data_IF_912003459175
#
_entry.id   IF_912003459175
#
_cell.length_a   1.000
_cell.length_b   1.000
_cell.length_c   1.000
_cell.angle_alpha   90.00
_cell.angle_beta   90.00
_cell.angle_gamma   90.00
#
_symmetry.space_group_name_H-M   'P 1'
#
loop_
_entity.id
_entity.type
_entity.pdbx_description
1 polymer ?
#
# COMPACT_ATOMS: atom_id res chain seq x y z
N UNK A 1 -15.65 -12.70 19.39
CA UNK A 1 -15.06 -12.03 18.05
C UNK A 1 -14.53 -10.86 18.48
N UNK A 2 -14.03 -10.25 18.17
CA UNK A 2 -13.66 -8.64 18.47
C UNK A 2 -13.11 -7.84 17.16
N UNK A 3 -14.18 -6.95 17.15
CA UNK A 3 -13.61 -5.93 15.83
C UNK A 3 -13.41 -5.05 15.69
N UNK A 4 -12.79 -3.90 14.82
CA UNK A 4 -12.41 -2.64 14.72
C UNK A 4 -13.13 -2.28 13.76
N UNK A 5 -13.65 -1.39 13.91
CA UNK A 5 -14.95 -0.54 13.18
C UNK A 5 -13.68 1.03 12.53
N UNK A 6 -13.90 0.58 11.46
CA UNK A 6 -13.59 2.49 10.95
C UNK A 6 -14.80 2.93 10.46
N UNK A 7 -15.21 4.01 10.95
CA UNK A 7 -16.48 5.14 10.10
C UNK A 7 -15.60 5.41 8.98
N UNK A 8 -15.22 5.85 7.85
CA UNK A 8 -14.51 6.52 6.87
C UNK A 8 -15.83 7.28 6.21
N UNK A 9 -15.89 8.93 6.29
CA UNK A 9 -16.48 9.80 5.46
C UNK A 9 -16.33 9.91 3.94
N UNK A 10 -18.05 9.33 3.84
CA UNK A 10 -18.77 9.14 2.63
C UNK A 10 -20.34 9.78 2.62
N UNK A 11 -20.57 10.23 1.70
CA UNK A 11 -21.92 10.83 0.52
C UNK A 11 -22.62 9.36 1.30
N UNK A 12 -22.35 8.39 0.73
CA UNK A 12 -22.76 7.38 0.98
C UNK A 12 -23.74 6.74 -0.07
N UNK A 13 -23.98 7.31 -0.83
CA UNK A 13 -24.97 7.37 -2.23
C UNK A 13 -24.02 6.72 -3.34
N UNK A 14 -23.03 6.18 -3.49
CA UNK A 14 -22.42 5.85 -4.50
C UNK A 14 -21.91 6.71 -5.46
N UNK A 15 -21.91 8.04 -5.61
CA UNK A 15 -22.16 8.90 -6.81
C UNK A 15 -20.88 9.44 -6.55
N UNK A 16 -20.00 9.84 -5.39
CA UNK A 16 -19.31 10.64 -5.16
C UNK A 16 -18.41 9.48 -5.02
N UNK A 17 -16.96 9.52 -5.72
CA UNK A 17 -16.30 8.04 -6.07
C UNK A 17 -15.24 8.52 -4.61
N UNK A 18 -14.72 7.89 -4.23
CA UNK A 18 -13.68 8.29 -2.43
C UNK A 18 -12.46 8.45 -3.49
N UNK A 19 -11.91 9.50 -2.77
CA UNK A 19 -11.12 10.11 -3.06
C UNK A 19 -9.50 8.86 -2.94
N UNK A 20 -8.49 9.43 -3.82
CA UNK A 20 -7.53 8.11 -3.52
C UNK A 20 -6.84 8.45 -1.93
N UNK A 21 -6.43 9.41 -1.15
CA UNK A 21 -6.12 9.73 -0.19
C UNK A 21 -7.05 8.86 1.05
N UNK A 22 -8.13 8.98 0.57
CA UNK A 22 -9.52 8.48 1.51
C UNK A 22 -8.87 6.71 1.81
N UNK A 23 -8.88 6.10 0.34
CA UNK A 23 -8.53 4.43 0.12
C UNK A 23 -7.62 4.27 0.34
N UNK A 24 -6.38 4.80 0.31
CA UNK A 24 -4.72 5.08 1.24
C UNK A 24 -5.04 4.95 2.60
N UNK A 25 -5.96 6.13 2.94
CA UNK A 25 -5.70 5.73 4.70
C UNK A 25 -6.40 4.72 5.31
N UNK A 26 -7.61 4.20 4.20
CA UNK A 26 -8.47 3.27 5.20
C UNK A 26 -7.60 1.75 4.98
N UNK A 27 -7.18 1.42 3.89
CA UNK A 27 -6.29 0.41 3.70
C UNK A 27 -5.11 -0.09 4.77
N UNK A 28 -4.26 0.92 5.25
CA UNK A 28 -3.27 1.67 6.26
C UNK A 28 -3.77 1.16 7.51
N UNK A 29 -4.57 1.82 7.63
CA UNK A 29 -5.20 1.77 9.09
C UNK A 29 -5.95 -0.01 9.50
N UNK A 30 -6.08 -0.43 8.21
CA UNK A 30 -7.06 -2.01 8.36
C UNK A 30 -4.96 -2.69 8.20
N UNK A 31 -4.59 -2.26 7.32
CA UNK A 31 -3.29 -3.22 7.27
C UNK A 31 -2.49 -3.15 8.84
N UNK A 32 -2.14 -1.93 9.11
CA UNK A 32 -1.56 -1.92 10.60
C UNK A 32 -2.13 -3.00 11.74
N UNK A 33 -3.72 -3.03 11.37
CA UNK A 33 -4.31 -3.77 12.39
C UNK A 33 -4.16 -5.05 12.15
N UNK A 34 -4.13 -5.27 10.87
CA UNK A 34 -3.77 -7.25 10.28
C UNK A 34 -2.12 -7.38 10.72
N UNK A 35 -1.42 -6.61 10.95
CA UNK A 35 0.28 -7.13 11.45
C UNK A 35 0.12 -6.74 12.64
N UNK A 36 -0.68 -6.09 13.92
CA UNK A 36 -0.29 -6.00 15.20
C UNK A 36 -1.33 -7.66 15.56
N UNK A 37 -3.16 -8.34 15.04
CA UNK A 37 -2.90 -9.11 15.24
C UNK A 37 -2.70 -10.82 14.45
N UNK A 38 -1.85 -10.34 13.67
CA UNK A 38 -1.09 -11.30 12.68
C UNK A 38 -2.30 -11.54 11.87
N UNK A 39 -2.82 -11.00 11.44
CA UNK A 39 -4.36 -11.25 10.33
C UNK A 39 -3.83 -11.06 9.36
N UNK A 40 -4.24 -11.72 7.85
CA UNK A 40 -4.57 -11.54 6.62
C UNK A 40 -5.55 -10.00 5.99
N UNK A 41 -5.50 -10.13 5.01
CA UNK A 41 -6.50 -9.03 4.38
C UNK A 41 -8.10 -9.68 3.90
N UNK A 42 -7.84 -11.18 4.33
CA UNK A 42 -9.18 -11.65 4.74
C UNK A 42 -10.01 -11.30 5.63
N UNK A 43 -9.38 -11.47 6.93
CA UNK A 43 -9.72 -10.50 8.12
C UNK A 43 -10.59 -9.58 7.67
N UNK A 44 -10.85 -8.44 7.00
CA UNK A 44 -11.01 -7.20 6.50
C UNK A 44 -12.14 -7.44 5.89
N UNK A 45 -13.51 -6.85 6.08
CA UNK A 45 -14.82 -7.05 6.23
C UNK A 45 -15.64 -5.92 5.59
N UNK A 46 -16.28 -5.88 4.91
CA UNK A 46 -17.49 -4.51 4.74
C UNK A 46 -18.65 -4.50 5.88
N UNK A 47 -19.14 -4.19 5.96
CA UNK A 47 -20.05 -4.03 6.32
C UNK A 47 -21.38 -5.01 6.08
N UNK A 48 -21.58 -4.60 4.86
CA UNK A 48 -22.76 -5.54 4.14
C UNK A 48 -22.39 -6.55 3.77
N UNK A 49 -21.10 -7.23 3.91
CA UNK A 49 -20.53 -8.83 4.57
C UNK A 49 -21.07 -9.25 5.40
N UNK A 50 -20.70 -8.16 6.68
CA UNK A 50 -21.13 -8.90 7.70
C UNK A 50 -23.00 -9.00 8.31
N UNK A 51 -23.38 -7.96 8.03
CA UNK A 51 -25.05 -7.63 8.97
C UNK A 51 -25.29 -7.15 7.63
N UNK A 52 -26.92 -8.60 7.39
CA UNK A 52 -27.95 -8.26 6.42
C UNK A 52 -28.30 -7.16 6.34
N UNK A 53 -28.87 -6.18 5.79
CA UNK A 53 -29.79 -4.81 5.19
C UNK A 53 -28.79 -3.95 5.64
N UNK A 54 -26.63 -3.70 5.43
CA UNK A 54 -26.69 -3.54 5.22
C UNK A 54 -26.01 -2.18 4.09
N UNK A 55 -25.61 -1.65 3.39
CA UNK A 55 -25.31 -0.95 1.89
C UNK A 55 -23.65 -1.15 2.09
N UNK A 56 -23.17 -0.34 2.76
CA UNK A 56 -21.80 0.23 2.66
C UNK A 56 -20.78 -1.02 3.17
N UNK A 57 -19.47 -0.85 2.48
CA UNK A 57 -19.10 0.66 1.73
C UNK A 57 -19.96 0.24 0.34
N UNK A 58 -19.75 1.25 -0.56
CA UNK A 58 -20.02 1.49 -1.74
C UNK A 58 -19.62 2.16 -2.47
N UNK A 59 -18.83 1.87 -3.80
CA UNK A 59 -17.69 3.01 -4.94
C UNK A 59 -16.51 2.26 -4.82
N UNK A 60 -16.67 0.96 -3.87
CA UNK A 60 -15.37 0.01 -3.92
C UNK A 60 -16.19 -1.31 -3.44
N UNK A 61 -15.41 -2.26 -3.98
CA UNK A 61 -15.68 -3.51 -3.71
C UNK A 61 -14.28 -3.98 -2.48
N UNK A 62 -14.82 -4.75 -1.43
CA UNK A 62 -14.50 -5.21 -0.35
C UNK A 62 -12.64 -5.86 -1.01
N UNK A 63 -12.56 -6.73 -2.66
CA UNK A 63 -11.91 -7.66 -3.19
C UNK A 63 -10.97 -6.53 -3.54
N UNK A 64 -11.38 -5.33 -4.42
CA UNK A 64 -10.07 -4.43 -4.73
C UNK A 64 -9.43 -3.82 -3.09
N UNK A 65 -10.20 -3.23 -1.96
CA UNK A 65 -9.70 -3.32 -0.58
C UNK A 65 -8.77 -4.14 -0.51
N UNK A 66 -9.07 -5.37 -0.18
CA UNK A 66 -8.64 -6.49 0.21
C UNK A 66 -7.29 -6.66 -0.63
N UNK A 67 -6.90 -6.23 -2.08
CA UNK A 67 -6.10 -6.59 -2.99
C UNK A 67 -5.21 -5.37 -2.43
N UNK A 68 -5.47 -4.20 -2.53
CA UNK A 68 -4.50 -2.88 -1.66
C UNK A 68 -3.47 -3.26 -0.26
N UNK A 69 -4.87 -4.07 0.85
CA UNK A 69 -4.39 -4.64 2.17
C UNK A 69 -3.47 -5.60 1.89
N UNK A 70 -3.24 -6.21 1.19
CA UNK A 70 -2.50 -7.47 0.79
C UNK A 70 -1.48 -7.29 0.22
N UNK A 71 -1.17 -6.10 -0.62
CA UNK A 71 -0.09 -5.17 -1.15
C UNK A 71 0.57 -4.49 0.19
N UNK A 72 0.11 -3.90 0.78
CA UNK A 72 0.84 -3.62 2.21
C UNK A 72 0.91 -4.83 3.06
N UNK A 73 0.63 -5.86 3.26
CA UNK A 73 1.08 -7.07 4.35
C UNK A 73 2.22 -7.64 3.24
N UNK A 74 2.43 -7.56 1.91
CA UNK A 74 3.81 -8.49 1.60
C UNK A 74 4.74 -7.67 1.83
N UNK A 75 5.94 -8.62 1.92
CA UNK A 75 7.00 -8.68 2.28
C UNK A 75 7.93 -7.11 1.31
N UNK A 76 8.36 -6.65 2.16
CA UNK A 76 9.16 -5.33 1.04
C UNK A 76 10.00 -5.62 -0.02
N UNK A 77 9.18 -5.46 -1.19
CA UNK A 77 9.82 -5.60 -2.76
C UNK A 77 11.70 -4.82 -2.42
N UNK A 78 12.19 -5.86 -2.71
CA UNK A 78 13.64 -5.77 -2.90
C UNK A 78 13.99 -5.58 -4.38
N UNK A 79 15.27 -5.02 -4.71
CA UNK A 79 16.50 -4.90 -6.10
C UNK A 79 17.46 -5.40 -5.88
N UNK A 80 18.13 -5.92 -6.35
CA UNK A 80 19.49 -6.13 -6.49
C UNK A 80 19.64 -5.27 -7.87
N UNK A 81 21.23 -3.98 -7.18
CA UNK A 81 21.51 -3.42 -8.17
C UNK A 81 22.42 -3.93 -9.26
N UNK A 82 22.21 -3.38 -10.76
CA UNK A 82 23.00 -3.95 -12.23
C UNK A 82 23.68 -3.32 -12.20
N UNK A 83 25.04 -3.35 -12.90
CA UNK A 83 26.11 -3.31 -13.66
C UNK A 83 25.24 -1.36 -14.62
N UNK A 84 25.57 -0.40 -14.13
CA UNK A 84 25.22 0.79 -15.07
C UNK A 84 23.81 1.27 -14.43
N UNK A 85 23.08 0.42 -13.38
CA UNK A 85 21.95 1.06 -12.60
C UNK A 85 22.58 2.61 -11.62
N UNK A 86 21.80 3.62 -11.99
CA UNK A 86 21.37 4.74 -11.45
C UNK A 86 19.99 4.87 -10.10
N UNK A 87 20.14 5.49 -9.47
CA UNK A 87 18.68 5.14 -8.49
C UNK A 87 17.60 6.00 -9.20
N UNK A 88 17.99 6.82 -10.03
CA UNK A 88 16.47 7.52 -11.37
C UNK A 88 16.21 6.43 -12.33
N UNK A 89 17.34 5.87 -13.04
CA UNK A 89 16.92 4.50 -13.42
C UNK A 89 16.25 3.54 -12.86
N UNK A 90 16.47 2.93 -11.90
CA UNK A 90 15.83 2.07 -10.92
C UNK A 90 14.40 2.78 -10.43
N UNK A 91 14.32 3.76 -10.26
CA UNK A 91 12.69 4.04 -10.10
C UNK A 91 12.52 4.53 -11.25
N UNK A 92 12.86 4.92 -12.22
CA UNK A 92 11.95 4.60 -13.35
C UNK A 92 11.47 3.25 -14.08
N UNK A 93 12.18 2.48 -13.87
CA UNK A 93 12.12 1.63 -14.13
C UNK A 93 10.70 0.44 -13.10
N UNK A 94 11.02 0.51 -11.34
CA UNK A 94 10.11 0.36 -10.88
C UNK A 94 8.72 1.22 -10.23
N UNK A 95 9.53 2.43 -9.73
CA UNK A 95 8.36 3.01 -9.59
C UNK A 95 8.00 4.22 -10.75
N UNK A 96 8.04 4.13 -11.87
CA UNK A 96 7.32 4.89 -12.98
C UNK A 96 7.91 5.84 -13.00
N UNK A 97 8.56 6.47 -12.20
CA UNK A 97 9.39 8.40 -12.56
C UNK A 97 10.72 7.95 -12.15
N UNK A 98 11.28 8.33 -12.93
CA UNK A 98 13.11 8.83 -12.25
C UNK A 98 12.93 9.63 -10.99
N UNK A 99 12.03 10.60 -10.97
CA UNK A 99 11.89 11.86 -9.92
C UNK A 99 11.27 10.92 -8.50
N UNK A 100 11.14 9.67 -8.28
CA UNK A 100 11.01 8.83 -7.20
C UNK A 100 12.25 8.17 -6.77
N UNK A 101 13.31 8.51 -7.21
CA UNK A 101 14.73 8.19 -6.46
C UNK A 101 14.73 8.72 -5.32
N UNK A 102 14.67 9.40 -4.82
CA UNK A 102 14.48 9.83 -3.37
C UNK A 102 13.90 9.33 -2.23
N UNK A 103 12.76 8.61 -2.65
CA UNK A 103 11.71 7.44 -1.92
C UNK A 103 13.21 6.58 -1.76
N UNK A 104 13.51 5.50 -3.03
CA UNK A 104 14.67 4.53 -2.77
C UNK A 104 15.68 5.12 -1.68
N UNK A 105 16.14 6.01 -1.89
CA UNK A 105 17.19 6.48 -1.57
C UNK A 105 16.90 6.58 0.44
N UNK A 106 15.81 7.48 0.30
CA UNK A 106 15.49 7.65 2.13
C UNK A 106 15.01 6.11 2.78
N UNK A 107 14.43 5.55 2.14
CA UNK A 107 14.20 3.81 2.54
C UNK A 107 15.44 2.82 2.79
N UNK A 108 16.40 3.26 2.06
CA UNK A 108 17.36 2.54 2.75
C UNK A 108 18.63 3.13 3.34
N UNK A 109 18.49 4.49 3.60
CA UNK A 109 19.16 4.98 4.37
C UNK A 109 20.50 5.67 3.72
N UNK A 110 20.58 6.07 2.38
CA UNK A 110 21.43 5.95 1.29
C UNK A 110 22.02 7.76 2.21
N UNK A 111 23.27 8.00 2.81
CA UNK A 111 23.42 9.28 2.59
C UNK A 111 23.88 10.09 1.22
N UNK A 112 24.69 9.11 0.31
CA UNK A 112 25.28 9.54 -0.99
C UNK A 112 24.38 8.73 -2.29
N UNK A 113 23.41 9.15 -2.75
CA UNK A 113 22.70 8.90 -3.66
C UNK A 113 23.39 8.01 -5.29
N UNK A 114 24.61 8.69 -5.48
CA UNK A 114 25.34 8.42 -6.22
C UNK A 114 26.35 7.14 -6.10
N UNK A 115 26.77 6.75 -5.35
CA UNK A 115 27.05 5.36 -4.66
C UNK A 115 26.54 3.79 -4.66
N UNK A 116 25.92 3.56 -5.77
CA UNK A 116 25.24 2.40 -5.74
C UNK A 116 26.69 0.95 -6.11
N UNK A 117 26.65 -0.24 -5.42
CA UNK A 117 27.50 -0.64 -5.61
C UNK A 117 26.60 -1.97 -6.40
N UNK A 118 27.58 -2.21 -7.36
CA UNK A 118 26.61 -3.34 -7.92
C UNK A 118 26.58 -4.67 -6.69
N UNK A 119 25.05 -5.46 -7.47
CA UNK A 119 24.91 -6.57 -6.22
C UNK A 119 24.41 -5.89 -5.08
N UNK A 120 24.29 -4.76 -4.56
CA UNK A 120 23.91 -4.00 -3.51
C UNK A 120 22.25 -4.28 -3.57
N UNK A 121 21.14 -4.78 -2.17
CA UNK A 121 20.15 -4.92 -2.04
C UNK A 121 19.21 -3.55 -1.92
N UNK A 122 18.77 -3.17 -2.45
CA UNK A 122 17.71 -2.00 -2.15
C UNK A 122 16.24 -2.12 -1.86
N UNK A 123 15.50 -1.57 -0.59
CA UNK A 123 14.53 -1.81 -0.46
C UNK A 123 13.38 -0.54 -1.47
N UNK A 124 12.53 -1.54 -1.74
CA UNK A 124 11.99 -0.62 -2.72
C UNK A 124 10.71 -0.20 -2.16
N UNK A 125 9.99 0.88 -2.35
CA UNK A 125 8.80 1.93 -1.90
C UNK A 125 7.79 1.18 -2.58
N UNK A 126 6.83 0.64 -1.47
CA UNK A 126 5.44 0.04 -2.43
C UNK A 126 4.79 1.41 -3.36
N UNK A 127 3.85 1.12 -4.04
CA UNK A 127 3.46 1.73 -5.32
C UNK A 127 2.23 2.12 -4.49
#
# INVERSE_FOLDING_TARGET
MHFYGFECENRGDGRVPWLAVQLEAAEAAAAAVCRFHRWSERSVIGHREWQPGKVDPLGFTMDSMRARIAERLAPPRTYRVRPGDSLSSIAAELLGSLSRWPEIARLNGLADADVLRVGQVLKIPQR
#
